data_IF_880060751269
#
_entry.id   IF_880060751269
#
_cell.length_a   1.000
_cell.length_b   1.000
_cell.length_c   1.000
_cell.angle_alpha   90.00
_cell.angle_beta   90.00
_cell.angle_gamma   90.00
#
_symmetry.space_group_name_H-M   'P 1'
#
loop_
_entity.id
_entity.type
_entity.pdbx_description
1 polymer ?
#
# COMPACT_ATOMS: atom_id res chain seq x y z
N UNK A 1 -66.29 -11.90 26.84
CA UNK A 1 -64.86 -11.57 27.22
C UNK A 1 -63.63 -12.20 26.49
N UNK A 2 -62.64 -11.18 25.47
CA UNK A 2 -61.54 -11.73 25.13
C UNK A 2 -60.96 -9.87 24.80
N UNK A 3 -59.81 -10.04 26.05
CA UNK A 3 -59.10 -8.71 25.44
C UNK A 3 -57.91 -9.26 24.59
N UNK A 4 -57.82 -8.63 23.29
CA UNK A 4 -56.93 -8.36 22.50
C UNK A 4 -55.93 -7.37 22.98
N UNK A 5 -54.47 -7.69 23.06
CA UNK A 5 -53.41 -7.03 23.44
C UNK A 5 -52.63 -6.66 21.79
N UNK A 6 -52.20 -5.86 21.70
CA UNK A 6 -52.05 -5.38 20.14
C UNK A 6 -50.47 -4.84 21.13
N UNK A 7 -49.45 -5.40 20.67
CA UNK A 7 -47.96 -5.05 20.75
C UNK A 7 -47.67 -3.75 19.65
N UNK A 8 -47.26 -3.11 20.36
CA UNK A 8 -46.94 -1.53 20.04
C UNK A 8 -45.30 -1.90 19.35
N UNK A 9 -44.90 -2.12 18.60
CA UNK A 9 -43.49 -1.92 17.68
C UNK A 9 -43.00 -0.38 17.71
N UNK A 10 -42.27 -0.41 18.62
CA UNK A 10 -41.27 0.97 18.35
C UNK A 10 -40.30 0.79 17.34
N UNK A 11 -40.24 1.19 16.57
CA UNK A 11 -39.41 1.07 15.32
C UNK A 11 -38.15 2.41 15.99
N UNK A 12 -37.12 2.45 16.62
CA UNK A 12 -36.05 2.71 16.86
C UNK A 12 -34.96 2.92 15.53
N UNK A 13 -35.39 4.36 15.04
CA UNK A 13 -34.02 4.99 13.90
C UNK A 13 -33.36 5.04 14.33
N UNK A 14 -31.95 4.19 14.57
CA UNK A 14 -30.83 4.57 14.91
C UNK A 14 -30.12 6.08 13.83
N UNK A 15 -30.50 7.07 13.44
CA UNK A 15 -29.65 7.76 12.90
C UNK A 15 -28.14 8.09 13.56
N UNK A 16 -27.01 6.93 12.95
CA UNK A 16 -25.80 7.08 12.64
C UNK A 16 -25.69 8.79 12.14
N UNK A 17 -24.91 9.61 12.91
CA UNK A 17 -23.98 10.65 12.41
C UNK A 17 -23.50 10.29 10.99
N UNK A 18 -23.55 10.65 9.65
CA UNK A 18 -22.71 10.37 8.67
C UNK A 18 -21.58 11.31 9.40
N UNK A 19 -20.27 10.53 9.78
CA UNK A 19 -18.91 11.66 9.37
C UNK A 19 -18.55 12.06 8.23
N UNK A 20 -19.01 13.27 8.35
CA UNK A 20 -18.31 14.13 7.25
C UNK A 20 -17.04 14.50 7.25
N UNK A 21 -16.77 13.41 6.93
CA UNK A 21 -14.95 13.26 6.86
C UNK A 21 -15.14 13.55 5.34
N UNK A 22 -14.23 14.72 4.91
CA UNK A 22 -13.79 15.00 3.52
C UNK A 22 -13.30 13.98 2.62
N UNK A 23 -14.20 13.44 1.73
CA UNK A 23 -13.88 12.37 1.15
C UNK A 23 -12.51 12.90 0.48
N UNK A 24 -11.37 12.55 0.43
CA UNK A 24 -10.54 12.94 -0.23
C UNK A 24 -10.70 12.91 -1.87
N UNK A 25 -10.58 13.65 -2.06
CA UNK A 25 -11.45 13.85 -3.87
C UNK A 25 -10.01 12.46 -4.35
N UNK A 26 -10.38 11.85 -4.92
CA UNK A 26 -9.53 10.81 -5.95
C UNK A 26 -8.74 11.23 -7.01
N UNK A 27 -8.76 12.43 -7.54
CA UNK A 27 -7.89 13.39 -8.43
C UNK A 27 -7.09 14.10 -7.53
N UNK A 28 -7.11 14.76 -6.60
CA UNK A 28 -6.33 15.52 -5.58
C UNK A 28 -4.91 14.83 -5.52
N UNK A 29 -4.91 13.79 -4.62
CA UNK A 29 -3.86 13.04 -4.18
C UNK A 29 -2.87 12.28 -5.33
N UNK A 30 -3.79 12.11 -6.55
CA UNK A 30 -3.12 11.49 -7.45
C UNK A 30 -2.08 12.48 -8.52
N UNK A 31 -2.74 13.78 -8.58
CA UNK A 31 -1.95 15.38 -9.03
C UNK A 31 -0.71 14.98 -8.23
N UNK A 32 -0.88 15.06 -6.73
CA UNK A 32 0.07 15.45 -6.03
C UNK A 32 1.53 14.48 -6.12
N UNK A 33 0.90 13.40 -6.33
CA UNK A 33 1.96 11.76 -6.30
C UNK A 33 2.52 12.29 -7.73
N UNK A 34 1.98 12.28 -8.80
CA UNK A 34 2.20 12.54 -10.07
C UNK A 34 3.87 13.40 -10.55
N UNK A 35 2.90 14.74 -9.80
CA UNK A 35 4.08 16.11 -9.25
C UNK A 35 5.46 15.44 -8.87
N UNK A 36 4.96 14.26 -7.54
CA UNK A 36 6.34 14.11 -6.90
C UNK A 36 7.17 13.31 -8.08
N UNK A 37 7.14 11.79 -8.44
CA UNK A 37 7.10 10.86 -8.47
C UNK A 37 7.49 11.00 -10.33
N UNK A 38 6.67 11.97 -10.95
CA UNK A 38 6.78 11.95 -12.47
C UNK A 38 5.17 11.36 -12.94
N UNK A 39 5.24 11.24 -14.59
CA UNK A 39 4.16 10.44 -15.40
C UNK A 39 5.24 9.15 -16.46
N UNK A 40 4.54 8.25 -16.56
CA UNK A 40 3.12 7.63 -16.16
C UNK A 40 3.45 6.97 -14.10
N UNK A 41 2.03 6.64 -13.73
CA UNK A 41 2.35 6.23 -12.45
C UNK A 41 1.48 5.04 -12.45
N UNK A 42 1.65 4.40 -12.15
CA UNK A 42 0.70 2.91 -11.42
C UNK A 42 0.58 3.41 -9.72
N UNK A 43 -1.04 2.70 -9.69
CA UNK A 43 -1.68 3.03 -8.60
C UNK A 43 -2.29 1.48 -8.20
N UNK A 44 -2.06 1.03 -6.96
CA UNK A 44 -2.36 -0.16 -6.83
C UNK A 44 -2.81 -0.06 -5.04
N UNK A 45 -4.17 -0.15 -4.83
CA UNK A 45 -4.47 -0.02 -3.42
C UNK A 45 -3.94 -1.27 -2.91
N UNK A 46 -4.04 -1.40 -1.30
CA UNK A 46 -3.72 -2.73 -0.38
C UNK A 46 -5.65 -3.07 -0.12
N UNK A 47 -5.22 -4.10 0.42
CA UNK A 47 -6.69 -4.94 0.62
C UNK A 47 -7.85 -4.38 1.01
N UNK A 48 -8.16 -3.29 1.93
CA UNK A 48 -9.01 -2.43 2.48
C UNK A 48 -9.17 -1.14 2.18
N UNK A 49 -8.19 -0.75 0.85
CA UNK A 49 -8.34 0.28 -0.12
C UNK A 49 -7.93 1.74 0.82
N UNK A 50 -7.66 1.34 1.98
CA UNK A 50 -7.03 2.73 2.95
C UNK A 50 -5.86 3.25 2.57
N UNK A 51 -5.30 2.42 1.36
CA UNK A 51 -4.01 2.81 1.40
C UNK A 51 -3.20 2.77 -0.09
N UNK A 52 -2.31 3.22 -0.92
CA UNK A 52 -2.29 2.97 -2.06
C UNK A 52 -0.79 3.21 -2.80
N UNK A 53 -0.49 2.17 -2.92
CA UNK A 53 1.29 2.09 -3.73
C UNK A 53 1.25 2.65 -4.85
N UNK A 54 1.88 4.27 -5.04
CA UNK A 54 2.05 4.87 -6.18
C UNK A 54 3.56 4.33 -6.51
N UNK A 55 3.69 3.71 -8.22
CA UNK A 55 4.95 3.44 -8.69
C UNK A 55 5.17 4.32 -9.62
N UNK A 56 6.48 4.56 -10.03
CA UNK A 56 6.78 5.17 -11.31
C UNK A 56 8.08 4.64 -11.45
N UNK A 57 8.33 3.54 -12.59
CA UNK A 57 9.67 3.29 -13.35
C UNK A 57 10.23 4.37 -14.34
N UNK A 58 11.45 4.84 -13.99
CA UNK A 58 12.05 5.32 -15.08
C UNK A 58 12.50 4.66 -15.90
N UNK A 59 12.23 4.72 -17.14
CA UNK A 59 13.26 4.42 -18.79
C UNK A 59 14.70 4.05 -18.83
N UNK A 60 14.31 2.79 -19.16
CA UNK A 60 16.07 2.44 -18.94
C UNK A 60 16.83 2.91 -20.26
N UNK A 61 18.01 3.60 -19.75
CA UNK A 61 19.08 4.27 -20.59
C UNK A 61 20.63 3.58 -20.64
N UNK A 62 21.00 3.77 -21.99
CA UNK A 62 22.38 3.15 -22.56
C UNK A 62 23.32 3.45 -20.94
N UNK A 63 23.51 5.12 -20.11
CA UNK A 63 24.08 4.88 -18.94
C UNK A 63 23.44 4.14 -17.84
N UNK A 64 22.35 3.74 -17.66
CA UNK A 64 21.79 3.26 -16.54
C UNK A 64 20.53 2.50 -17.03
N UNK A 65 21.00 1.07 -17.42
CA UNK A 65 20.35 -0.50 -17.81
C UNK A 65 19.77 -0.96 -17.23
N UNK A 66 19.37 -0.63 -15.92
CA UNK A 66 18.28 -0.65 -14.79
C UNK A 66 17.43 0.35 -15.00
N UNK A 67 15.94 -0.28 -14.64
CA UNK A 67 15.01 0.99 -14.34
C UNK A 67 15.23 1.14 -12.79
N UNK A 68 15.15 2.24 -12.02
CA UNK A 68 14.39 3.36 -11.13
C UNK A 68 13.46 2.86 -10.78
N UNK A 69 12.71 1.95 -9.90
CA UNK A 69 11.43 2.21 -9.67
C UNK A 69 11.60 3.21 -7.85
N UNK A 70 10.88 4.22 -8.10
CA UNK A 70 10.55 5.21 -7.46
C UNK A 70 9.06 5.06 -6.76
N UNK A 71 9.12 5.09 -5.64
CA UNK A 71 7.42 4.79 -5.35
C UNK A 71 7.20 5.55 -3.17
N UNK A 72 6.06 5.29 -3.60
CA UNK A 72 5.26 6.02 -2.37
C UNK A 72 3.92 5.31 -1.97
N UNK A 73 3.65 5.22 -0.45
CA UNK A 73 2.85 4.97 0.09
C UNK A 73 1.90 5.88 0.33
N UNK A 74 0.74 6.23 -0.56
CA UNK A 74 -0.08 7.29 0.11
C UNK A 74 -1.64 6.69 0.85
N UNK A 75 -1.65 7.17 2.26
CA UNK A 75 -2.77 7.38 3.16
C UNK A 75 -3.42 7.97 3.06
N UNK A 76 -5.09 6.93 2.55
CA UNK A 76 -6.36 7.81 2.24
C UNK A 76 -7.01 8.20 3.54
N UNK A 77 -7.09 8.00 4.18
CA UNK A 77 -7.86 8.00 5.81
C UNK A 77 -6.92 9.54 6.01
N UNK A 78 -5.35 9.32 6.33
CA UNK A 78 -4.65 10.81 6.55
C UNK A 78 -4.62 12.03 5.70
N UNK A 79 -4.63 11.47 4.39
CA UNK A 79 -4.12 11.87 2.98
C UNK A 79 -3.01 12.71 3.21
N UNK A 80 -2.18 11.57 3.18
CA UNK A 80 -0.38 12.11 3.56
C UNK A 80 0.43 10.89 3.16
N UNK A 81 1.19 11.07 2.35
CA UNK A 81 2.36 10.17 2.09
C UNK A 81 3.01 9.65 3.36
N UNK A 82 3.02 8.48 3.78
CA UNK A 82 3.41 7.37 4.80
C UNK A 82 5.19 6.99 4.80
N UNK A 83 5.31 6.85 3.39
CA UNK A 83 6.78 5.71 2.97
C UNK A 83 6.96 6.14 1.82
N UNK A 84 7.92 6.55 0.92
CA UNK A 84 8.82 6.60 -0.13
C UNK A 84 10.30 6.34 -0.24
N UNK A 85 10.28 5.85 -0.85
CA UNK A 85 11.45 4.86 -1.33
C UNK A 85 11.96 4.91 -3.02
N UNK A 86 13.24 4.29 -3.61
CA UNK A 86 13.25 3.82 -4.39
C UNK A 86 14.71 2.62 -4.52
N UNK A 87 14.50 1.94 -5.60
CA UNK A 87 15.08 0.68 -5.99
C UNK A 87 15.77 0.86 -7.17
N UNK A 88 17.39 0.22 -7.38
CA UNK A 88 18.15 0.52 -9.16
C UNK A 88 18.00 -1.11 -9.36
N UNK A 89 16.46 -1.28 -10.14
CA UNK A 89 16.41 -2.35 -10.47
C UNK A 89 15.47 -3.62 -10.03
N UNK A 90 14.43 -3.83 -10.06
CA UNK A 90 13.37 -4.32 -9.33
C UNK A 90 12.24 -3.98 -9.10
N UNK A 91 11.36 -4.23 -8.30
CA UNK A 91 10.46 -4.15 -8.18
C UNK A 91 9.56 -3.87 -6.49
N UNK A 92 8.45 -3.20 -6.46
CA UNK A 92 7.51 -3.11 -5.01
C UNK A 92 5.99 -3.51 -5.39
N UNK A 93 5.73 -4.28 -4.00
CA UNK A 93 4.02 -4.65 -4.86
C UNK A 93 3.45 -4.77 -3.38
N UNK A 94 2.61 -4.50 -2.28
CA UNK A 94 1.90 -4.94 -1.51
C UNK A 94 2.32 -6.72 -1.13
N UNK A 95 3.08 -6.86 -0.11
CA UNK A 95 2.95 -8.06 0.71
C UNK A 95 1.45 -8.30 1.29
N UNK A 96 0.81 -7.32 2.62
CA UNK A 96 -0.11 -7.49 2.96
C UNK A 96 -1.07 -6.35 3.09
N UNK A 97 -2.03 -5.79 4.22
CA UNK A 97 -2.73 -4.56 4.55
C UNK A 97 -1.61 -3.80 4.74
N UNK A 98 -0.38 -3.88 5.59
CA UNK A 98 0.23 -2.77 6.00
C UNK A 98 1.41 -3.06 5.54
N UNK A 99 1.74 -3.86 5.32
CA UNK A 99 2.87 -4.21 4.43
C UNK A 99 3.61 -4.48 2.84
N UNK A 100 4.46 -3.56 2.43
CA UNK A 100 4.96 -4.03 0.93
C UNK A 100 6.29 -4.68 1.45
N UNK A 101 6.17 -5.27 -0.11
CA UNK A 101 7.50 -6.01 -0.55
C UNK A 101 8.59 -5.40 -1.30
N UNK A 102 9.44 -5.05 -1.22
CA UNK A 102 10.76 -4.62 -2.09
C UNK A 102 11.57 -5.61 -2.80
N UNK A 103 11.42 -5.70 -3.97
CA UNK A 103 12.53 -6.74 -4.20
C UNK A 103 13.70 -6.06 -5.58
N UNK A 104 15.04 -6.30 -5.11
CA UNK A 104 16.39 -5.89 -5.93
C UNK A 104 16.63 -6.80 -7.03
N UNK A 105 16.85 -6.72 -8.00
CA UNK A 105 17.50 -7.61 -8.72
C UNK A 105 18.68 -7.74 -8.46
N UNK A 106 19.27 -8.68 -8.17
CA UNK A 106 21.02 -8.87 -8.07
C UNK A 106 21.81 -9.14 -9.27
N UNK A 107 22.89 -8.73 -9.22
CA UNK A 107 23.78 -8.82 -10.57
C UNK A 107 24.39 -10.07 -10.62
N UNK A 108 24.43 -11.37 -9.57
CA UNK A 108 24.54 -12.37 -9.59
C UNK A 108 23.98 -13.27 -8.81
N UNK A 109 23.28 -14.62 -8.77
CA UNK A 109 22.38 -15.16 -8.14
C UNK A 109 23.17 -16.73 -8.18
N UNK A 110 23.79 -17.00 -6.99
CA UNK A 110 24.18 -18.34 -6.76
C UNK A 110 22.54 -19.57 -6.69
N UNK A 111 23.11 -20.99 -6.91
CA UNK A 111 22.34 -21.64 -7.15
C UNK A 111 21.25 -22.22 -6.06
N UNK A 112 22.08 -22.03 -4.52
CA UNK A 112 21.27 -21.83 -3.10
C UNK A 112 20.29 -20.57 -2.91
N UNK A 113 19.97 -19.76 -3.74
CA UNK A 113 19.51 -18.25 -3.27
C UNK A 113 18.42 -18.21 -3.86
N UNK A 114 17.16 -18.01 -3.71
CA UNK A 114 16.33 -17.72 -3.77
C UNK A 114 15.81 -15.94 -4.02
N UNK A 115 14.14 -15.53 -4.67
CA UNK A 115 14.34 -14.39 -4.80
C UNK A 115 14.25 -13.37 -3.17
N UNK A 116 13.56 -14.36 -2.07
CA UNK A 116 13.41 -13.88 -0.75
C UNK A 116 15.18 -13.47 0.01
N UNK A 117 15.91 -13.81 -0.54
CA UNK A 117 17.43 -13.46 -0.30
C UNK A 117 17.52 -11.70 -0.84
N UNK A 118 16.76 -11.65 -1.70
CA UNK A 118 16.74 -10.25 -2.31
C UNK A 118 15.83 -8.99 -2.32
N UNK A 119 14.41 -9.82 -1.27
CA UNK A 119 13.79 -9.16 -0.80
C UNK A 119 13.39 -8.44 0.83
N UNK A 120 12.89 -7.63 0.93
CA UNK A 120 12.74 -6.81 2.33
C UNK A 120 11.31 -6.95 2.42
N UNK A 121 11.01 -6.91 3.73
CA UNK A 121 9.52 -6.41 3.95
C UNK A 121 9.70 -4.73 4.53
N UNK A 122 8.86 -4.11 4.29
CA UNK A 122 8.84 -2.76 5.05
C UNK A 122 7.14 -3.10 5.60
N UNK A 123 7.29 -2.26 6.90
CA UNK A 123 6.18 -2.70 8.06
C UNK A 123 5.50 -1.03 7.90
N UNK A 124 4.51 -0.84 7.46
CA UNK A 124 3.66 0.62 7.75
C UNK A 124 3.57 1.38 8.67
N UNK A 125 3.30 0.30 9.32
CA UNK A 125 2.29 0.43 10.93
C UNK A 125 3.73 0.88 11.84
N UNK A 126 5.08 0.49 11.73
CA UNK A 126 6.05 0.76 12.66
C UNK A 126 7.56 1.47 11.93
N UNK A 127 7.13 1.40 10.52
CA UNK A 127 8.36 1.59 9.99
C UNK A 127 9.98 0.66 9.87
N UNK A 128 9.10 -0.16 10.14
CA UNK A 128 10.92 -1.17 9.80
C UNK A 128 10.70 -1.65 9.36
N UNK A 129 11.95 -1.92 8.02
CA UNK A 129 12.40 -3.19 6.96
C UNK A 129 12.71 -3.81 7.79
N UNK A 130 12.65 -5.29 7.35
CA UNK A 130 13.49 -6.44 7.47
C UNK A 130 13.85 -7.16 6.03
N UNK A 131 14.98 -8.02 6.32
CA UNK A 131 15.14 -8.65 4.92
C UNK A 131 13.90 -10.08 5.14
N UNK A 132 13.08 -10.59 4.11
CA UNK A 132 12.47 -11.38 3.99
C UNK A 132 12.44 -12.30 4.40
N UNK A 133 13.29 -13.15 4.30
CA UNK A 133 13.83 -14.52 4.78
C UNK A 133 13.86 -14.45 6.48
N UNK A 134 13.98 -13.31 7.08
CA UNK A 134 14.71 -13.49 8.23
C UNK A 134 12.62 -13.13 8.96
N UNK A 135 12.09 -12.28 8.19
CA UNK A 135 10.58 -12.15 8.47
C UNK A 135 9.98 -13.51 8.37
N UNK A 136 9.86 -14.38 7.56
CA UNK A 136 9.73 -15.86 7.16
C UNK A 136 9.58 -16.46 8.48
N UNK A 137 11.07 -16.46 9.06
CA UNK A 137 11.46 -17.23 9.85
C UNK A 137 10.73 -16.86 11.55
N UNK A 138 10.22 -15.45 11.81
CA UNK A 138 9.53 -15.43 12.84
C UNK A 138 8.03 -15.48 12.40
N UNK A 139 7.15 -15.64 11.57
CA UNK A 139 5.97 -16.08 11.12
C UNK A 139 5.55 -17.51 11.78
N UNK A 140 6.53 -18.83 11.41
CA UNK A 140 6.31 -19.85 12.11
C UNK A 140 6.26 -19.89 13.86
#
# INVERSE_FOLDING_TARGET
MKKYIIPLLILASCNAPKVTGNAVNQSDYKKAVEKKLGTPVTYEANESNTRVLCIYESEKKPEQPRNTVSFLVYDMEKSEIVYESSVDGGSVSWYDEDRIEIFSTPGYVRSDQTNDDFAKIHDLTNGKTVPKKEYLKGSE
#
